data_IF_891103632404
#
_entry.id   IF_891103632404
#
_cell.length_a   1.000
_cell.length_b   1.000
_cell.length_c   1.000
_cell.angle_alpha   90.00
_cell.angle_beta   90.00
_cell.angle_gamma   90.00
#
_symmetry.space_group_name_H-M   'P 1'
#
loop_
_entity.id
_entity.type
_entity.pdbx_description
1 polymer ?
#
# COMPACT_ATOMS: atom_id res chain seq x y z
N UNK A 1 0.29 -0.61 7.28
CA UNK A 1 0.25 -0.76 5.97
C UNK A 1 1.60 0.15 5.04
N UNK A 2 2.09 -0.79 4.15
CA UNK A 2 3.44 -0.20 4.01
C UNK A 2 2.57 0.23 2.30
N UNK A 3 2.49 1.62 2.03
CA UNK A 3 1.89 2.15 0.98
C UNK A 3 2.67 2.01 -0.35
N UNK A 4 4.38 1.82 -0.08
CA UNK A 4 5.23 2.01 -1.23
C UNK A 4 6.02 3.26 -1.13
N UNK A 5 6.82 3.47 -1.87
CA UNK A 5 6.87 5.02 -1.85
C UNK A 5 6.74 5.63 -3.19
N UNK A 6 5.75 6.81 -2.83
CA UNK A 6 5.07 7.02 -3.87
C UNK A 6 5.23 8.81 -4.15
N UNK A 7 5.20 9.40 -5.56
CA UNK A 7 5.29 10.59 -5.90
C UNK A 7 4.32 11.50 -5.24
N UNK A 8 4.75 11.85 -4.19
CA UNK A 8 3.58 12.70 -3.20
C UNK A 8 4.89 14.11 -2.71
N UNK A 9 3.86 14.93 -1.86
CA UNK A 9 4.87 15.81 -1.31
C UNK A 9 5.79 15.12 -0.22
N UNK A 10 5.45 14.14 0.50
CA UNK A 10 6.47 13.63 1.43
C UNK A 10 7.39 12.95 0.85
N UNK A 11 7.04 11.57 -0.45
CA UNK A 11 7.97 11.33 -1.32
C UNK A 11 8.82 11.65 -2.12
N UNK A 12 8.66 12.79 -2.64
CA UNK A 12 9.40 13.27 -3.64
C UNK A 12 9.33 13.20 -5.00
N UNK A 13 10.22 13.87 -5.94
CA UNK A 13 9.66 13.41 -7.28
C UNK A 13 10.51 11.93 -7.57
N UNK A 14 11.43 11.89 -7.12
CA UNK A 14 12.19 10.86 -7.64
C UNK A 14 11.77 9.68 -7.17
N UNK A 15 10.42 9.57 -6.15
CA UNK A 15 9.78 8.40 -6.56
C UNK A 15 9.22 7.52 -6.88
N UNK A 16 9.45 5.88 -7.28
CA UNK A 16 9.22 5.02 -8.41
C UNK A 16 7.37 5.21 -8.69
N UNK A 17 6.54 5.05 -7.91
CA UNK A 17 5.06 4.90 -8.35
C UNK A 17 4.87 6.59 -7.90
N UNK A 18 3.59 6.61 -8.88
CA UNK A 18 2.87 7.35 -8.53
C UNK A 18 1.62 7.12 -7.87
N UNK A 19 0.43 8.24 -7.64
CA UNK A 19 -0.86 8.13 -6.74
C UNK A 19 -1.52 7.01 -7.72
N UNK A 20 -1.75 7.31 -8.91
CA UNK A 20 -2.68 6.85 -9.65
C UNK A 20 -2.53 5.74 -9.89
N UNK A 21 -1.52 4.73 -10.21
CA UNK A 21 -1.19 3.80 -9.91
C UNK A 21 -0.92 2.73 -8.30
N UNK A 22 -0.75 3.20 -7.48
CA UNK A 22 -0.65 2.91 -6.20
C UNK A 22 -2.35 2.96 -5.44
N UNK A 23 -2.92 3.67 -5.56
CA UNK A 23 -4.44 3.91 -4.95
C UNK A 23 -5.34 2.84 -5.06
N UNK A 24 -5.47 2.41 -6.52
CA UNK A 24 -6.56 1.46 -6.66
C UNK A 24 -6.36 0.50 -6.17
N UNK A 25 -4.53 -0.47 -6.10
CA UNK A 25 -4.48 -1.50 -5.49
C UNK A 25 -3.70 -1.73 -3.96
N UNK A 26 -3.83 -0.36 -3.46
CA UNK A 26 -4.24 -0.26 -1.31
C UNK A 26 -5.50 -0.24 -1.07
N UNK A 27 -6.39 -0.10 -2.25
CA UNK A 27 -7.73 0.00 -2.07
C UNK A 27 -8.26 -1.81 -1.92
N UNK A 28 -8.00 -2.23 -2.44
CA UNK A 28 -8.33 -3.88 -2.99
C UNK A 28 -7.38 -4.44 -1.87
N UNK A 29 -6.37 -4.14 -1.46
CA UNK A 29 -6.36 -5.12 -0.01
C UNK A 29 -7.13 -4.79 1.24
N UNK A 30 -7.37 -3.47 1.45
CA UNK A 30 -8.02 -2.92 2.57
C UNK A 30 -9.60 -3.83 2.00
N UNK A 31 -10.23 -3.76 0.78
CA UNK A 31 -11.23 -4.48 1.24
C UNK A 31 -10.93 -5.92 1.12
N UNK A 32 -10.35 -6.47 0.54
CA UNK A 32 -9.97 -7.78 0.94
C UNK A 32 -9.72 -8.24 2.57
N UNK A 33 -8.91 -7.26 2.81
CA UNK A 33 -8.73 -7.32 4.45
C UNK A 33 -9.86 -7.34 5.33
N UNK A 34 -11.00 -6.67 5.10
CA UNK A 34 -12.12 -6.96 5.37
C UNK A 34 -12.89 -8.21 6.01
N UNK A 35 -12.53 -9.45 5.09
CA UNK A 35 -12.72 -10.90 5.06
C UNK A 35 -12.12 -11.74 6.05
N UNK A 36 -10.88 -10.93 6.66
CA UNK A 36 -9.81 -11.85 7.23
C UNK A 36 -9.58 -11.07 8.56
N UNK A 37 -10.01 -11.55 9.70
CA UNK A 37 -9.75 -11.35 11.24
C UNK A 37 -8.83 -11.45 11.36
N UNK A 38 -7.90 -10.07 12.48
CA UNK A 38 -6.68 -10.49 13.12
C UNK A 38 -5.65 -9.33 12.26
N UNK A 39 -4.61 -9.04 12.97
CA UNK A 39 -3.47 -7.93 12.45
C UNK A 39 -2.47 -8.65 11.45
N UNK A 40 -2.39 -7.99 10.29
CA UNK A 40 -1.07 -7.80 9.60
C UNK A 40 -0.72 -6.46 9.30
N UNK A 41 0.44 -6.92 9.06
CA UNK A 41 1.30 -5.84 8.03
C UNK A 41 1.93 -6.28 7.05
N UNK A 42 0.74 -5.31 5.66
CA UNK A 42 0.98 -5.71 4.44
C UNK A 42 1.64 -4.65 3.43
N UNK A 43 1.83 -4.82 2.77
CA UNK A 43 1.87 -3.52 1.38
C UNK A 43 0.93 -3.57 0.56
N UNK A 44 1.35 -2.48 -0.44
CA UNK A 44 -0.07 -1.90 -1.18
C UNK A 44 -0.05 -3.10 -2.49
N UNK A 45 -0.03 -4.14 -2.60
CA UNK A 45 0.25 -5.14 -2.98
C UNK A 45 -0.27 -6.78 -2.47
N UNK A 46 -0.59 -6.65 -1.20
CA UNK A 46 -1.23 -7.44 -0.13
C UNK A 46 -0.36 -7.86 0.41
N UNK A 47 1.22 -7.73 0.02
CA UNK A 47 2.21 -8.73 0.70
C UNK A 47 2.53 -8.63 1.58
N UNK A 48 3.26 -9.59 3.09
CA UNK A 48 3.16 -9.66 4.38
C UNK A 48 4.91 -8.84 4.34
N UNK A 49 4.74 -7.59 5.29
CA UNK A 49 6.29 -7.15 5.50
C UNK A 49 6.78 -7.97 6.87
N UNK A 50 8.20 -7.92 6.89
CA UNK A 50 8.40 -7.63 8.35
C UNK A 50 8.09 -6.94 9.09
N UNK A 51 8.32 -6.89 10.61
CA UNK A 51 7.78 -6.14 11.80
C UNK A 51 9.45 -5.02 11.81
#
# INVERSE_FOLDING_TARGET
MAPGWIRTALGGDDAPLSIEETIPHLVNVLLAKQQRPGLEYLDYQGRTVPW
#
